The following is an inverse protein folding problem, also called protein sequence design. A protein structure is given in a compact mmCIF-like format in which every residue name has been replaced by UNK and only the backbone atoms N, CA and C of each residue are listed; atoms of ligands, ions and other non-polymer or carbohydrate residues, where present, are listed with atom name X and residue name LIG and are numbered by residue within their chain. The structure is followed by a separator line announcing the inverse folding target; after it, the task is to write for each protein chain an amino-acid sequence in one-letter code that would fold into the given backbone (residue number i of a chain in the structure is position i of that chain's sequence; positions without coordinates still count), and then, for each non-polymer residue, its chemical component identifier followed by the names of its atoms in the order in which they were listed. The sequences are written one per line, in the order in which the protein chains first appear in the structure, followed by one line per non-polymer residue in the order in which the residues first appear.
data_IF_160892381511
#
_entry.id   IF_160892381511
#
_cell.length_a   1.000
_cell.length_b   1.000
_cell.length_c   1.000
_cell.angle_alpha   90.00
_cell.angle_beta   90.00
_cell.angle_gamma   90.00
#
_symmetry.space_group_name_H-M   'P 1'
#
loop_
_entity.id
_entity.type
_entity.pdbx_description
1 polymer ?
#
# COMPACT_ATOMS: atom_id res chain seq x y z
N UNK A 1 -33.93 -11.40 16.71
CA UNK A 1 -33.58 -11.93 15.57
C UNK A 1 -32.71 -11.16 14.24
N UNK A 2 -32.42 -9.49 15.01
CA UNK A 2 -31.82 -8.88 13.94
C UNK A 2 -29.98 -8.91 13.93
N UNK A 3 -29.84 -9.46 14.93
CA UNK A 3 -28.33 -9.02 14.65
C UNK A 3 -27.30 -9.62 14.00
N UNK A 4 -27.72 -10.53 13.37
CA UNK A 4 -27.12 -11.81 12.65
C UNK A 4 -26.79 -11.12 10.95
N UNK A 5 -27.78 -10.39 10.87
CA UNK A 5 -27.33 -10.11 9.25
C UNK A 5 -26.43 -8.60 9.09
N UNK A 6 -26.01 -7.96 10.33
CA UNK A 6 -25.80 -6.75 10.57
C UNK A 6 -24.00 -6.99 10.28
N UNK A 7 -23.67 -8.34 10.81
CA UNK A 7 -22.39 -8.86 10.45
C UNK A 7 -21.62 -8.66 9.29
N UNK A 8 -22.21 -9.68 8.63
CA UNK A 8 -21.38 -9.69 7.43
C UNK A 8 -21.77 -8.73 6.44
N UNK A 9 -22.17 -7.55 6.17
CA UNK A 9 -22.38 -6.37 5.45
C UNK A 9 -21.12 -5.19 6.08
N UNK A 10 -20.74 -5.58 7.68
CA UNK A 10 -19.99 -4.50 8.31
C UNK A 10 -18.42 -5.38 7.95
N UNK A 11 -18.48 -6.77 7.90
CA UNK A 11 -16.94 -7.91 7.20
C UNK A 11 -16.52 -6.98 6.12
N UNK A 12 -17.78 -6.95 5.15
CA UNK A 12 -17.26 -6.42 3.72
C UNK A 12 -16.79 -5.20 3.76
N UNK A 13 -17.64 -4.30 4.35
CA UNK A 13 -17.26 -3.06 4.38
C UNK A 13 -16.15 -2.84 4.88
N UNK A 14 -15.55 -3.16 5.86
CA UNK A 14 -14.79 -2.84 7.06
C UNK A 14 -13.29 -3.40 6.02
N UNK A 15 -13.41 -4.46 5.29
CA UNK A 15 -11.89 -5.29 4.84
C UNK A 15 -12.04 -4.22 3.58
N UNK A 16 -13.01 -4.39 2.76
CA UNK A 16 -12.96 -3.32 1.62
C UNK A 16 -12.42 -1.74 2.15
N UNK A 17 -12.94 -1.28 3.35
CA UNK A 17 -12.72 0.30 3.09
C UNK A 17 -10.73 -0.05 3.77
N UNK A 18 -10.71 -0.86 4.57
CA UNK A 18 -9.07 -0.82 5.10
C UNK A 18 -8.43 -1.15 4.19
N UNK A 19 -8.71 -2.27 2.74
CA UNK A 19 -7.65 -2.60 1.68
C UNK A 19 -7.37 -1.08 1.24
N UNK A 20 -8.65 0.02 0.49
CA UNK A 20 -8.89 1.36 -0.17
C UNK A 20 -7.89 1.50 0.56
N UNK A 21 -8.27 2.13 1.78
CA UNK A 21 -7.29 3.18 2.18
C UNK A 21 -5.48 3.00 2.25
N UNK A 22 -5.18 1.62 2.37
CA UNK A 22 -4.04 1.19 2.11
C UNK A 22 -3.44 1.50 0.84
N UNK A 23 -3.77 0.75 -0.40
CA UNK A 23 -4.03 1.43 -1.76
C UNK A 23 -3.47 2.92 -2.05
N UNK A 24 -4.50 3.71 -1.52
CA UNK A 24 -4.43 5.03 -1.82
C UNK A 24 -3.54 5.71 -1.06
N UNK A 25 -3.37 5.29 0.63
CA UNK A 25 -2.18 5.81 1.40
C UNK A 25 -0.54 5.91 0.16
N UNK A 26 -0.33 4.56 -0.49
CA UNK A 26 0.74 4.32 -0.89
C UNK A 26 0.49 4.99 -2.13
N UNK A 27 0.08 5.08 -2.81
CA UNK A 27 -0.37 5.80 -4.27
C UNK A 27 -0.25 7.37 -3.99
N UNK A 28 -0.74 8.15 -2.77
CA UNK A 28 -0.18 9.42 -2.46
C UNK A 28 1.05 9.89 -2.09
N UNK A 29 1.46 8.94 -1.61
CA UNK A 29 2.78 8.59 -1.38
C UNK A 29 3.79 8.72 -2.31
N UNK A 30 3.63 7.77 -3.19
CA UNK A 30 4.53 7.95 -4.41
C UNK A 30 4.21 9.44 -5.60
N UNK A 31 2.53 9.62 -5.80
CA UNK A 31 2.38 10.98 -6.08
C UNK A 31 3.41 11.88 -5.59
N UNK A 32 3.84 11.83 -3.96
CA UNK A 32 4.38 13.09 -3.22
C UNK A 32 5.91 12.79 -3.64
N UNK A 33 6.24 11.54 -4.07
CA UNK A 33 7.67 11.78 -4.65
C UNK A 33 7.73 11.99 -5.96
N UNK A 34 6.95 12.09 -6.78
CA UNK A 34 6.57 12.13 -7.98
C UNK A 34 6.38 14.01 -8.33
N UNK A 35 5.93 14.50 -7.66
CA UNK A 35 5.99 15.93 -7.10
C UNK A 35 7.12 16.34 -6.81
N UNK A 36 7.70 15.70 -6.11
CA UNK A 36 9.45 16.15 -5.37
C UNK A 36 10.07 16.53 -6.42
N UNK A 37 10.27 15.15 -7.11
CA UNK A 37 10.85 14.93 -7.98
C UNK A 37 10.66 15.67 -9.45
N UNK A 38 9.64 16.33 -9.76
CA UNK A 38 9.10 17.21 -10.93
C UNK A 38 9.33 18.55 -9.86
N UNK A 39 9.43 19.16 -9.21
CA UNK A 39 10.08 20.16 -8.77
C UNK A 39 11.86 20.63 -8.58
N UNK A 40 12.18 18.61 -8.43
CA UNK A 40 14.04 19.24 -8.31
C UNK A 40 14.06 19.05 -9.61
N UNK A 41 13.24 18.80 -10.81
CA UNK A 41 14.01 18.54 -12.20
C UNK A 41 14.78 19.90 -12.52
N UNK A 42 15.87 19.48 -13.99
CA UNK A 42 16.44 20.68 -14.13
C UNK A 42 15.44 21.52 -15.13
N UNK A 43 15.01 20.57 -15.71
CA UNK A 43 14.49 20.80 -17.41
C UNK A 43 12.42 21.86 -16.74
N UNK A 44 12.83 22.82 -17.65
CA UNK A 44 11.46 23.35 -17.26
C UNK A 44 10.03 22.57 -17.72
N UNK A 45 10.22 21.71 -18.45
CA UNK A 45 8.94 21.42 -19.02
C UNK A 45 8.49 20.38 -18.34
N UNK A 46 9.13 19.71 -17.30
CA UNK A 46 8.69 18.80 -16.34
C UNK A 46 8.06 19.51 -15.15
N UNK A 47 8.39 20.92 -14.73
CA UNK A 47 7.96 21.88 -14.39
C UNK A 47 6.91 22.10 -14.28
N UNK A 48 6.55 22.20 -15.48
CA UNK A 48 5.11 23.16 -16.15
C UNK A 48 3.87 22.33 -15.39
N UNK A 49 4.08 20.54 -15.05
CA UNK A 49 3.48 19.47 -14.92
C UNK A 49 2.81 19.41 -13.66
N UNK A 50 3.70 20.12 -12.51
CA UNK A 50 3.58 20.60 -11.48
C UNK A 50 2.65 21.88 -11.45
N UNK A 51 1.39 21.53 -11.74
CA UNK A 51 0.43 22.72 -11.02
C UNK A 51 -0.60 22.08 -10.25
N UNK A 52 -0.84 22.94 -9.12
CA UNK A 52 -2.41 22.46 -8.49
C UNK A 52 -3.65 21.95 -9.34
N UNK A 53 -3.87 22.03 -10.56
CA UNK A 53 -5.36 21.98 -10.91
C UNK A 53 -4.99 20.38 -11.40
N UNK A 54 -3.35 19.99 -12.04
CA UNK A 54 -3.09 18.86 -12.69
C UNK A 54 -2.99 17.47 -11.42
N UNK A 55 -2.48 18.13 -10.31
CA UNK A 55 -2.38 17.20 -9.04
C UNK A 55 -3.62 17.05 -8.47
N UNK A 56 -4.47 17.94 -8.71
CA UNK A 56 -6.08 17.59 -8.30
C UNK A 56 -7.31 16.34 -9.10
N UNK A 57 -6.38 16.69 -10.24
CA UNK A 57 -6.95 15.70 -11.61
C UNK A 57 -6.50 14.42 -11.31
N UNK A 58 -5.07 14.24 -11.09
CA UNK A 58 -4.13 12.70 -10.58
C UNK A 58 -4.57 12.02 -9.68
N UNK A 59 -5.29 13.13 -8.34
CA UNK A 59 -5.64 12.46 -7.15
C UNK A 59 -6.90 11.96 -7.69
N UNK A 60 -8.02 12.56 -7.85
CA UNK A 60 -9.51 12.38 -8.29
C UNK A 60 -9.30 10.82 -9.25
N UNK A 61 -8.22 10.96 -10.24
CA UNK A 61 -8.34 9.65 -11.30
C UNK A 61 -7.97 8.33 -10.32
N UNK A 62 -6.72 8.76 -9.75
CA UNK A 62 -6.36 7.88 -9.10
C UNK A 62 -7.40 6.80 -7.66
N UNK A 63 -7.73 7.89 -6.85
CA UNK A 63 -9.15 7.48 -5.98
C UNK A 63 -10.16 6.64 -7.05
N UNK A 64 -10.59 7.35 -7.92
CA UNK A 64 -11.77 6.50 -8.50
C UNK A 64 -11.23 5.13 -9.60
N UNK A 65 -9.73 5.38 -9.93
CA UNK A 65 -9.09 3.72 -10.22
C UNK A 65 -9.22 2.79 -9.17
N UNK A 66 -8.54 2.98 -8.04
CA UNK A 66 -8.95 2.11 -7.13
C UNK A 66 -10.10 1.15 -6.41
N UNK A 67 -10.89 2.61 -6.08
CA UNK A 67 -12.35 2.34 -5.75
C UNK A 67 -12.93 1.40 -6.91
N UNK A 68 -12.51 1.33 -7.67
CA UNK A 68 -13.29 0.54 -9.13
C UNK A 68 -12.38 -1.06 -9.24
N UNK A 69 -11.33 -0.97 -9.17
CA UNK A 69 -10.34 -2.04 -9.20
C UNK A 69 -10.83 -2.91 -7.63
N UNK A 70 -10.70 -2.11 -6.73
CA UNK A 70 -10.42 -3.19 -5.53
C UNK A 70 -12.55 -3.21 -5.25
N UNK A 71 -13.33 -2.84 -5.97
CA UNK A 71 -14.60 -3.36 -6.26
C UNK A 71 -15.23 -4.76 -5.71
N UNK A 72 -14.75 -5.73 -6.91
CA UNK A 72 -14.63 -7.18 -6.53
C UNK A 72 -14.07 -7.85 -5.32
N UNK A 73 -13.29 -7.21 -3.84
CA UNK A 73 -13.17 -7.88 -2.78
C UNK A 73 -15.07 -7.43 -1.99
N UNK A 74 -15.59 -6.43 -2.57
CA UNK A 74 -16.53 -6.16 -1.69
C UNK A 74 -17.66 -7.78 -1.77
N UNK A 75 -17.12 -7.59 -3.12
CA UNK A 75 -18.19 -9.60 -3.93
C UNK A 75 -18.49 -10.56 -3.01
N UNK A 76 -16.89 -10.70 -3.09
CA UNK A 76 -16.11 -12.16 -2.66
C UNK A 76 -15.74 -12.17 -1.16
N UNK A 77 -15.45 -11.24 -0.46
CA UNK A 77 -15.50 -11.21 1.01
C UNK A 77 -16.79 -12.11 2.04
N UNK A 78 -16.77 -13.38 2.57
CA UNK A 78 -17.56 -13.94 3.07
C UNK A 78 -17.30 -14.69 4.72
N UNK A 79 -17.95 -14.48 5.56
CA UNK A 79 -18.02 -14.95 6.89
C UNK A 79 -17.96 -16.26 7.15
N UNK A 80 -16.86 -16.70 7.60
CA UNK A 80 -16.60 -18.15 8.27
C UNK A 80 -17.57 -18.56 9.62
N UNK A 81 -18.55 -19.40 9.19
CA UNK A 81 -18.99 -20.35 10.42
C UNK A 81 -18.33 -20.99 10.63
N UNK A 82 -18.00 -21.09 12.34
CA UNK A 82 -18.79 -20.82 13.75
C UNK A 82 -17.81 -19.74 14.30
N UNK A 83 -16.52 -19.16 13.53
CA UNK A 83 -16.06 -18.21 14.31
C UNK A 83 -15.78 -16.86 13.96
N UNK A 84 -17.01 -16.43 13.07
CA UNK A 84 -17.03 -15.20 12.51
C UNK A 84 -16.43 -14.29 12.22
N UNK A 85 -15.43 -15.06 11.25
CA UNK A 85 -14.15 -14.03 10.40
C UNK A 85 -14.34 -14.17 9.71
N UNK A 86 -14.44 -13.16 8.83
CA UNK A 86 -13.91 -12.11 7.58
C UNK A 86 -13.23 -13.44 6.80
N UNK A 87 -12.96 -13.64 5.74
CA UNK A 87 -12.21 -14.15 4.70
C UNK A 87 -12.69 -14.21 3.26
N UNK A 88 -11.82 -14.43 2.35
CA UNK A 88 -12.32 -14.15 0.69
C UNK A 88 -12.68 -15.86 0.44
N UNK A 89 -13.84 -16.01 -0.15
CA UNK A 89 -14.86 -16.87 -0.64
C UNK A 89 -13.46 -17.78 -2.08
N UNK A 90 -13.43 -19.51 -1.27
CA UNK A 90 -12.30 -19.84 -2.34
C UNK A 90 -11.42 -19.66 -1.93
N UNK A 91 -9.99 -21.10 -2.09
CA UNK A 91 -8.84 -21.29 -2.37
C UNK A 91 -8.22 -20.28 -3.76
N UNK A 92 -8.66 -20.56 -4.76
CA UNK A 92 -8.12 -19.59 -6.06
C UNK A 92 -8.68 -18.61 -5.90
N UNK A 93 -9.54 -17.80 -5.46
CA UNK A 93 -9.60 -16.37 -5.59
C UNK A 93 -8.51 -15.58 -4.30
N UNK A 94 -8.59 -16.26 -3.42
CA UNK A 94 -7.62 -15.94 -2.27
C UNK A 94 -6.24 -16.00 -2.47
N UNK A 95 -5.69 -17.08 -3.65
CA UNK A 95 -4.41 -17.01 -4.57
C UNK A 95 -4.43 -15.88 -5.40
N UNK A 96 -5.63 -15.34 -6.06
CA UNK A 96 -5.37 -14.29 -6.63
C UNK A 96 -5.52 -13.05 -6.01
N UNK A 97 -5.64 -12.61 -5.16
CA UNK A 97 -5.77 -11.47 -4.08
C UNK A 97 -4.69 -11.45 -4.01
N UNK A 98 -3.56 -12.21 -3.31
CA UNK A 98 -2.54 -12.16 -2.66
C UNK A 98 -1.48 -12.17 -3.41
N UNK A 99 -1.36 -12.47 -4.90
CA UNK A 99 -0.72 -12.40 -5.65
C UNK A 99 -0.87 -10.94 -6.35
N UNK A 100 -2.21 -10.44 -6.91
CA UNK A 100 -2.84 -8.77 -6.62
C UNK A 100 -1.94 -8.27 -5.81
N UNK A 101 -2.37 -7.85 -4.47
CA UNK A 101 -1.32 -7.33 -3.57
C UNK A 101 -0.06 -7.75 -3.42
N UNK A 102 0.47 -8.60 -3.53
CA UNK A 102 2.02 -9.04 -3.88
C UNK A 102 2.58 -8.21 -5.26
N UNK A 103 2.31 -7.97 -6.42
CA UNK A 103 2.23 -7.12 -7.17
C UNK A 103 2.48 -6.16 -7.27
N UNK A 104 0.95 -5.84 -7.50
CA UNK A 104 0.74 -4.02 -7.33
C UNK A 104 1.00 -3.36 -5.97
N UNK A 105 0.74 -3.97 -4.74
CA UNK A 105 1.17 -2.89 -3.06
C UNK A 105 2.50 -3.00 -3.20
N UNK A 106 2.92 -4.44 -3.08
CA UNK A 106 4.18 -4.82 -2.87
C UNK A 106 5.56 -4.64 -3.74
N UNK A 107 5.26 -4.58 -5.38
CA UNK A 107 6.57 -4.60 -5.87
C UNK A 107 6.39 -2.92 -7.14
N UNK A 108 5.40 -3.04 -7.36
CA UNK A 108 5.55 -1.80 -8.23
C UNK A 108 5.55 -0.70 -7.92
N UNK A 109 4.64 -0.62 -6.83
CA UNK A 109 4.46 0.92 -6.19
C UNK A 109 5.63 1.32 -5.50
N UNK A 110 5.88 0.31 -4.62
CA UNK A 110 7.68 0.38 -3.92
C UNK A 110 8.76 0.17 -5.19
N UNK A 111 8.78 0.02 -6.03
CA UNK A 111 9.82 0.07 -7.06
C UNK A 111 9.98 1.84 -6.85
N UNK A 112 8.62 2.17 -7.78
CA UNK A 112 8.25 3.42 -8.57
C UNK A 112 8.69 4.31 -7.14
N UNK A 113 8.38 4.24 -6.11
CA UNK A 113 8.69 5.47 -4.79
C UNK A 113 10.32 5.11 -4.17
N UNK A 114 10.50 3.87 -4.70
CA UNK A 114 12.22 4.28 -4.66
C UNK A 114 13.20 4.91 -5.60
N UNK A 115 12.66 4.43 -7.09
CA UNK A 115 13.17 5.15 -8.16
C UNK A 115 12.96 6.66 -8.06
N UNK A 116 11.78 6.90 -7.92
CA UNK A 116 11.46 8.57 -7.71
C UNK A 116 12.08 9.31 -6.91
N UNK A 117 12.35 8.92 -5.18
CA UNK A 117 13.29 9.17 -4.23
C UNK A 117 14.20 9.31 -4.58
N UNK A 118 15.27 8.20 -5.24
CA UNK A 118 16.69 7.96 -5.82
C UNK A 118 17.13 9.32 -6.62
N UNK A 119 15.70 9.34 -7.63
CA UNK A 119 16.41 10.74 -8.93
C UNK A 119 16.14 11.90 -7.80
N UNK A 120 15.08 12.04 -7.58
CA UNK A 120 14.84 13.25 -6.52
C UNK A 120 16.52 13.46 -5.54
N UNK A 121 16.62 12.53 -4.87
CA UNK A 121 18.33 13.08 -4.16
C UNK A 121 19.45 12.99 -4.82
N UNK A 122 19.11 12.81 -6.34
CA UNK A 122 20.18 13.09 -7.48
C UNK A 122 20.09 14.14 -8.16
N UNK A 123 19.00 14.86 -8.14
CA UNK A 123 18.76 16.12 -8.68
C UNK A 123 18.92 17.36 -7.38
N UNK A 124 18.51 16.70 -5.96
CA UNK A 124 18.92 17.66 -4.95
C UNK A 124 20.62 18.12 -5.07
N UNK A 125 21.33 17.26 -4.48
CA UNK A 125 22.58 16.62 -4.78
C UNK A 125 23.75 17.84 -5.65
N UNK A 126 23.11 17.45 -7.18
CA UNK A 126 23.53 18.31 -8.37
C UNK A 126 23.45 19.76 -7.76
N UNK A 127 21.98 20.08 -7.52
CA UNK A 127 21.44 21.48 -7.38
C UNK A 127 22.21 22.23 -6.17
N UNK A 128 22.43 21.47 -4.57
CA UNK A 128 23.15 21.59 -3.63
C UNK A 128 24.70 22.13 -4.21
N UNK A 129 25.61 21.30 -5.14
CA UNK A 129 26.75 21.55 -5.62
C UNK A 129 26.70 22.93 -6.42
N UNK A 130 25.58 23.13 -7.47
CA UNK A 130 25.92 24.44 -8.01
C UNK A 130 25.34 25.89 -7.53
N UNK A 131 24.67 25.64 -6.88
CA UNK A 131 24.22 27.03 -5.95
C UNK A 131 24.11 26.74 -4.47
N UNK A 132 24.96 27.36 -3.63
CA UNK A 132 25.34 27.49 -2.00
C UNK A 132 23.93 27.70 -1.31
N UNK A 133 22.97 28.32 -1.79
CA UNK A 133 21.75 29.27 -1.45
C UNK A 133 20.55 28.52 -1.03
N UNK A 134 20.23 26.89 -1.47
CA UNK A 134 19.45 26.54 -1.85
C UNK A 134 18.51 26.52 -0.13
N UNK A 135 17.59 26.77 0.20
CA UNK A 135 16.90 27.21 1.60
C UNK A 135 16.51 25.53 1.83
N UNK A 136 17.23 25.93 3.40
CA UNK A 136 16.99 24.54 4.24
C UNK A 136 15.74 23.62 4.60
N UNK A 137 14.60 24.64 4.17
CA UNK A 137 13.64 24.34 4.43
C UNK A 137 12.88 23.05 3.02
N UNK A 138 13.37 23.42 2.01
CA UNK A 138 13.02 21.93 0.72
C UNK A 138 13.62 21.12 1.14
N UNK A 139 15.13 21.32 1.55
CA UNK A 139 15.90 20.16 1.84
C UNK A 139 15.28 19.23 3.21
N UNK A 140 14.80 19.78 4.13
CA UNK A 140 14.26 19.31 5.13
C UNK A 140 13.00 18.45 4.98
N UNK A 141 12.20 19.27 4.07
CA UNK A 141 11.03 18.34 3.80
C UNK A 141 11.00 17.08 2.84
N UNK A 142 11.99 17.34 2.04
CA UNK A 142 12.51 16.17 0.99
C UNK A 142 13.22 15.00 1.72
N UNK A 143 14.07 15.17 2.44
CA UNK A 143 14.69 14.24 3.48
C UNK A 143 13.35 13.44 4.35
N UNK A 144 12.78 14.35 5.09
CA UNK A 144 11.65 13.41 5.70
C UNK A 144 10.76 12.68 4.84
N UNK A 145 10.56 12.86 3.77
CA UNK A 145 9.76 11.86 2.46
C UNK A 145 10.60 11.01 2.37
N UNK A 146 11.63 11.30 2.26
CA UNK A 146 12.81 9.80 2.10
C UNK A 146 12.92 9.07 2.68
N UNK A 147 12.77 9.43 4.21
CA UNK A 147 13.07 8.62 5.51
C UNK A 147 11.52 8.11 5.55
N UNK A 148 10.54 8.71 5.23
CA UNK A 148 8.96 7.71 5.27
C UNK A 148 9.10 6.48 4.00
N UNK A 149 9.69 7.14 2.56
CA UNK A 149 9.61 6.20 1.44
C UNK A 149 10.51 4.76 2.47
N UNK A 150 11.44 5.26 2.78
CA UNK A 150 12.38 4.32 3.34
C UNK A 150 11.90 3.09 4.26
N UNK A 151 11.35 3.80 5.32
CA UNK A 151 10.27 2.83 6.31
C UNK A 151 9.02 2.16 5.37
N UNK A 152 8.61 2.98 4.91
CA UNK A 152 7.29 2.39 3.44
C UNK A 152 7.78 1.09 2.92
N UNK A 153 9.18 0.62 2.36
CA UNK A 153 9.55 -0.03 1.69
C UNK A 153 10.52 -1.31 2.50
N UNK A 154 10.56 -1.05 3.48
CA UNK A 154 10.95 -2.13 4.62
C UNK A 154 9.90 -2.64 5.15
N UNK A 155 8.89 -1.87 5.71
CA UNK A 155 7.26 -2.68 5.88
C UNK A 155 6.88 -3.18 5.14
N UNK A 156 7.01 -2.97 3.74
CA UNK A 156 6.28 -3.42 2.26
C UNK A 156 7.12 -5.06 2.37
N UNK A 157 8.59 -4.87 2.46
CA UNK A 157 9.13 -5.98 2.44
C UNK A 157 8.89 -7.00 3.38
N UNK A 158 8.45 -6.61 4.80
CA UNK A 158 8.03 -7.22 5.57
C UNK A 158 6.62 -7.46 5.30
N UNK A 159 5.76 -7.19 4.29
CA UNK A 159 4.81 -7.41 4.67
C UNK A 159 4.15 -8.88 3.63
N UNK A 160 5.38 -8.45 2.49
CA UNK A 160 5.07 -9.38 1.15
C UNK A 160 5.78 -10.75 1.53
N UNK A 161 6.87 -10.42 2.60
CA UNK A 161 7.36 -12.04 2.91
C UNK A 161 6.37 -12.89 4.15
N UNK A 162 5.58 -12.01 4.77
CA UNK A 162 4.42 -12.49 5.48
C UNK A 162 3.23 -13.13 4.58
N UNK A 163 3.15 -12.43 3.29
CA UNK A 163 2.30 -12.56 1.92
C UNK A 163 2.99 -14.15 1.54
N UNK A 164 4.17 -14.46 1.30
CA UNK A 164 4.46 -15.16 0.29
C UNK A 164 4.25 -16.29 1.49
N UNK A 165 4.85 -16.20 2.83
CA UNK A 165 4.78 -17.40 3.93
C UNK A 165 3.38 -17.96 4.09
N UNK A 166 2.17 -17.37 4.05
CA UNK A 166 1.12 -17.44 4.19
C UNK A 166 0.41 -18.15 2.37
N UNK A 167 0.87 -17.48 1.23
CA UNK A 167 0.62 -18.69 0.32
C UNK A 167 1.56 -19.79 0.19
N UNK A 168 2.45 -19.60 0.19
CA UNK A 168 3.36 -20.72 0.43
C UNK A 168 2.76 -22.06 1.15
N UNK A 169 2.36 -21.93 2.17
CA UNK A 169 1.35 -22.62 3.29
C UNK A 169 0.25 -23.12 3.29
N UNK A 170 -0.42 -22.46 2.45
CA UNK A 170 -1.89 -22.47 1.49
C UNK A 170 -2.07 -23.75 0.38
N UNK A 171 -0.76 -23.60 -0.20
CA UNK A 171 -0.19 -24.50 -1.74
C UNK A 171 0.24 -26.05 -0.81
N UNK A 172 0.87 -26.01 0.17
CA UNK A 172 1.42 -26.71 0.63
C UNK A 172 0.89 -28.07 1.60
N UNK A 173 0.43 -27.22 2.96
CA UNK A 173 -0.85 -27.71 3.56
C UNK A 173 -2.18 -27.70 3.77
N UNK A 174 -3.10 -27.17 2.69
CA UNK A 174 -4.33 -27.39 2.90
C UNK A 174 -5.31 -28.54 3.76
N UNK A 175 -3.95 -29.32 4.10
CA UNK A 175 -5.24 -30.47 4.27
C UNK A 175 -5.19 -31.22 5.82
N UNK A 176 -4.32 -30.98 6.26
CA UNK A 176 -4.05 -31.18 7.71
C UNK A 176 -3.47 -30.20 8.71
N UNK A 177 -4.31 -29.21 9.49
CA UNK A 177 -3.47 -28.25 10.60
C UNK A 177 -4.63 -28.23 11.73
N UNK A 178 -3.90 -28.62 12.88
CA UNK A 178 -4.55 -28.50 13.58
C UNK A 178 -4.77 -27.67 14.57
N UNK A 179 -5.47 -27.01 14.96
CA UNK A 179 -6.59 -25.77 15.77
C UNK A 179 -5.11 -24.53 16.17
N UNK A 180 -3.94 -25.31 16.88
CA UNK A 180 -3.33 -24.50 17.03
C UNK A 180 -2.18 -23.42 16.25
N UNK A 181 -2.17 -24.27 15.57
CA UNK A 181 -1.65 -23.86 14.04
C UNK A 181 -2.08 -22.73 13.04
N UNK A 182 -3.79 -22.97 13.19
CA UNK A 182 -4.67 -21.57 12.82
C UNK A 182 -4.59 -20.66 13.52
N UNK A 183 -4.31 -20.71 15.03
CA UNK A 183 -4.38 -19.91 15.94
C UNK A 183 -3.33 -18.94 15.78
N UNK A 184 -1.89 -19.33 15.61
CA UNK A 184 -0.51 -18.82 15.28
C UNK A 184 -0.62 -18.00 13.74
N UNK A 185 -1.06 -19.00 13.07
CA UNK A 185 -1.00 -17.92 11.82
C UNK A 185 -2.01 -16.40 11.71
N UNK A 186 -2.97 -16.69 12.56
CA UNK A 186 -3.80 -15.46 12.45
C UNK A 186 -3.05 -14.25 13.16
N UNK A 187 -2.63 -14.72 14.25
CA UNK A 187 -1.34 -13.65 15.05
C UNK A 187 -0.72 -13.46 14.29
N UNK A 188 0.18 -13.90 13.60
CA UNK A 188 0.68 -13.22 12.42
C UNK A 188 0.21 -12.45 11.46
N UNK A 189 -0.81 -13.34 10.92
CA UNK A 189 -1.69 -11.97 10.33
C UNK A 189 -1.81 -10.67 10.52
N UNK A 190 -1.97 -11.01 11.89
CA UNK A 190 -2.78 -9.56 12.87
C UNK A 190 -1.35 -8.76 12.88
N UNK A 191 -0.42 -9.26 13.56
CA UNK A 191 0.93 -8.25 13.45
C UNK A 191 1.51 -7.76 12.15
N UNK A 192 1.09 -8.56 11.05
CA UNK A 192 1.70 -7.62 9.90
C UNK A 192 0.84 -6.98 9.36
N UNK A 193 -0.49 -7.09 9.35
CA UNK A 193 -1.37 -6.07 9.06
C UNK A 193 -0.85 -4.88 10.01
N UNK A 194 -0.60 -4.94 10.90
CA UNK A 194 -0.54 -3.76 12.18
C UNK A 194 0.72 -2.50 11.41
N UNK A 195 2.20 -4.05 11.01
CA UNK A 195 2.97 -2.94 10.85
C UNK A 195 2.86 -2.44 9.19
N UNK A 196 2.29 -3.27 8.59
CA UNK A 196 1.68 -2.45 7.19
C UNK A 196 1.16 -1.62 7.12
N UNK A 197 -0.08 -0.85 7.81
CA UNK A 197 -0.37 0.44 8.36
C UNK A 197 -0.13 1.75 8.72
N UNK A 198 1.12 0.82 10.11
CA UNK A 198 1.62 2.27 10.63
C UNK A 198 2.55 3.17 9.95
N UNK A 199 2.89 2.77 9.02
CA UNK A 199 3.67 3.70 8.05
C UNK A 199 2.88 4.77 7.72
N UNK A 200 1.08 4.33 7.30
CA UNK A 200 0.50 5.44 6.78
C UNK A 200 -0.34 6.68 7.70
N UNK A 201 0.00 5.96 9.21
CA UNK A 201 -0.61 6.79 10.11
C UNK A 201 -0.06 8.07 11.18
N UNK A 202 1.04 8.26 10.16
CA UNK A 202 2.36 9.34 10.77
C UNK A 202 2.56 10.49 8.85
#
# INVERSE_FOLDING_TARGET
MLTFHYVPILCKLRNYSINISGFLSQSHLLLACIDRYLISANESSYRQFNTIPMANRIIMFTIMFWLTILSHKLVYSNISSPHQFCFYSGASYTFLISLHNLILSGSILSILMATFSILTLKNIRQIRRQTRSCGRRHHCVSLMLISNVFVSVIFTFIYVGGLISVSFFLLTKAQMLSTRQKVRNKFISFIVIIFYYTPYVY
#
